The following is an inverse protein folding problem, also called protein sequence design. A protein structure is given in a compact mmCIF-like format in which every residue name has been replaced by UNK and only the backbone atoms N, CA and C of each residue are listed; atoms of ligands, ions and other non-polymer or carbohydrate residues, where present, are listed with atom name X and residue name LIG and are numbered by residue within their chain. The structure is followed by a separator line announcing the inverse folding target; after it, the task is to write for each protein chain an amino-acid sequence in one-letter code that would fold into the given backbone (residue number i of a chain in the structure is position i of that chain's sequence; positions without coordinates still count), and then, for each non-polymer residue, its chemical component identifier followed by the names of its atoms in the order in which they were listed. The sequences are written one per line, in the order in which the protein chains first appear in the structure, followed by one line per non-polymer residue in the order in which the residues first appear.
data_IF_657318213640
#
_entry.id   IF_657318213640
#
_cell.length_a   1.000
_cell.length_b   1.000
_cell.length_c   1.000
_cell.angle_alpha   90.00
_cell.angle_beta   90.00
_cell.angle_gamma   90.00
#
_symmetry.space_group_name_H-M   'P 1'
#
loop_
_entity.id
_entity.type
_entity.pdbx_description
1 polymer ?
#
# COMPACT_ATOMS: atom_id res chain seq x y z
N UNK A 1 -9.85 -4.74 10.56
CA UNK A 1 -9.12 -3.73 10.53
C UNK A 1 -8.05 -3.71 9.67
N UNK A 2 -7.61 -2.49 8.57
CA UNK A 2 -6.49 -3.13 7.60
C UNK A 2 -5.35 -2.16 7.53
N UNK A 3 -4.25 -2.37 7.82
CA UNK A 3 -3.15 -1.28 7.85
C UNK A 3 -2.69 -1.66 6.40
N UNK A 4 -2.68 -0.49 5.21
CA UNK A 4 -1.87 -0.20 3.75
C UNK A 4 -0.90 0.47 3.89
N UNK A 5 0.18 0.50 2.87
CA UNK A 5 1.21 1.60 3.05
C UNK A 5 1.67 1.18 1.34
N UNK A 6 2.12 2.48 0.83
CA UNK A 6 3.03 2.80 0.04
C UNK A 6 4.49 3.43 -0.02
N UNK A 7 5.45 2.85 -0.93
CA UNK A 7 6.74 3.57 -0.93
C UNK A 7 7.02 3.64 -2.35
N UNK A 8 7.36 5.10 -2.94
CA UNK A 8 8.34 4.98 -4.39
C UNK A 8 9.61 4.28 -4.21
N UNK A 9 10.70 3.80 -5.08
CA UNK A 9 11.93 3.48 -4.94
C UNK A 9 12.47 4.01 -5.66
N UNK A 10 14.17 4.20 -5.73
CA UNK A 10 14.52 5.42 -6.61
C UNK A 10 14.69 4.94 -7.75
N UNK A 11 14.54 3.53 -8.26
CA UNK A 11 14.92 3.01 -9.38
C UNK A 11 12.94 3.39 -10.57
N UNK A 12 12.56 4.39 -9.32
CA UNK A 12 11.46 4.66 -10.05
C UNK A 12 9.87 4.15 -10.14
N UNK A 13 10.03 2.52 -9.44
CA UNK A 13 8.49 1.74 -8.52
C UNK A 13 8.72 2.15 -7.90
N UNK A 14 7.20 1.49 -7.43
CA UNK A 14 6.45 1.38 -6.23
C UNK A 14 6.33 0.65 -5.85
N UNK A 15 6.39 -0.15 -4.31
CA UNK A 15 6.43 -1.02 -3.15
C UNK A 15 4.66 -0.95 -2.56
N UNK A 16 3.65 -1.67 -2.58
CA UNK A 16 2.66 -1.68 -2.09
C UNK A 16 2.27 -2.79 -1.07
N UNK A 17 2.42 -2.54 -0.07
CA UNK A 17 1.81 -2.92 1.15
C UNK A 17 0.75 -3.17 1.73
N UNK A 18 0.14 -4.96 2.50
CA UNK A 18 -0.84 -4.63 3.13
C UNK A 18 -0.67 -5.51 4.24
N UNK A 19 -1.20 -5.34 5.51
CA UNK A 19 -1.37 -6.29 6.66
C UNK A 19 -2.20 -7.55 6.06
N UNK A 20 -2.00 -8.80 6.77
CA UNK A 20 -2.78 -9.90 6.53
C UNK A 20 -3.60 -10.18 7.64
N UNK A 21 -4.35 -9.70 8.59
CA UNK A 21 -5.26 -10.13 9.04
C UNK A 21 -6.37 -9.64 9.17
N UNK A 22 -7.18 -11.00 8.58
CA UNK A 22 -8.75 -10.18 8.89
C UNK A 22 -9.32 -10.70 10.03
N UNK A 23 -9.90 -10.38 11.00
CA UNK A 23 -11.11 -9.84 12.24
C UNK A 23 -12.47 -10.42 11.27
N UNK A 24 -12.81 -11.45 12.02
CA UNK A 24 -14.51 -11.92 12.11
C UNK A 24 -15.00 -12.43 13.48
N UNK A 25 -16.36 -12.64 13.01
CA UNK A 25 -17.16 -12.92 14.30
C UNK A 25 -16.65 -14.80 14.90
N UNK A 26 -15.75 -15.77 14.13
CA UNK A 26 -15.19 -16.69 13.80
C UNK A 26 -13.89 -16.94 14.48
N UNK A 27 -12.54 -15.57 14.36
CA UNK A 27 -11.73 -15.43 14.45
C UNK A 27 -10.77 -14.51 13.54
N UNK A 28 -9.51 -15.03 13.90
CA UNK A 28 -8.33 -14.34 12.73
C UNK A 28 -8.27 -15.14 11.90
N UNK A 29 -8.16 -14.81 10.86
CA UNK A 29 -7.37 -15.34 9.38
C UNK A 29 -6.53 -14.10 8.32
N UNK A 30 -5.40 -15.28 7.97
CA UNK A 30 -4.47 -14.28 7.11
C UNK A 30 -5.20 -14.46 5.76
N UNK A 31 -5.30 -13.14 4.69
CA UNK A 31 -6.00 -12.59 3.58
C UNK A 31 -4.95 -11.93 2.88
N UNK A 32 -5.24 -12.11 1.81
CA UNK A 32 -4.40 -11.01 0.71
C UNK A 32 -5.53 -10.04 0.33
N UNK A 33 -4.85 -9.20 0.84
CA UNK A 33 -5.50 -7.74 0.69
C UNK A 33 -4.95 -6.75 -0.42
N UNK A 34 -3.89 -6.82 -1.05
CA UNK A 34 -3.46 -6.63 -2.41
C UNK A 34 -4.08 -7.20 -3.57
N UNK A 35 -4.66 -5.74 -4.48
CA UNK A 35 -5.47 -6.24 -5.77
C UNK A 35 -4.66 -6.04 -7.21
N UNK A 36 -4.86 -6.37 -8.35
CA UNK A 36 -4.47 -6.32 -9.30
C UNK A 36 -4.84 -6.33 -10.64
N UNK A 37 -5.29 -5.37 -11.33
CA UNK A 37 -5.54 -5.09 -12.28
C UNK A 37 -4.55 -4.87 -13.06
N UNK A 38 -5.23 -5.36 -14.97
CA UNK A 38 -4.47 -5.31 -16.34
C UNK A 38 -5.31 -5.23 -17.18
N UNK A 39 -4.76 -3.83 -18.00
CA UNK A 39 -5.86 -3.81 -18.83
C UNK A 39 -4.64 -3.83 -19.74
N UNK A 40 -5.24 -3.13 -21.56
CA UNK A 40 -4.69 -3.55 -22.70
C UNK A 40 -3.44 -1.98 -22.50
N UNK A 41 -3.90 -1.24 -21.89
CA UNK A 41 -3.15 0.43 -21.97
C UNK A 41 -2.26 0.60 -20.35
N UNK A 42 -2.50 -0.66 -19.36
CA UNK A 42 -1.64 -0.19 -18.22
C UNK A 42 -2.27 -1.31 -17.18
N UNK A 43 -1.58 -1.39 -16.26
CA UNK A 43 -1.60 -2.11 -14.75
C UNK A 43 -1.59 -1.14 -13.90
N UNK A 44 -2.21 -1.86 -12.37
CA UNK A 44 -2.99 -1.48 -11.58
C UNK A 44 -2.54 -2.32 -10.17
N UNK A 45 -2.12 -1.50 -9.65
CA UNK A 45 -2.25 -2.53 -8.19
C UNK A 45 -2.61 -1.49 -6.71
N UNK A 46 -3.75 -2.23 -6.28
CA UNK A 46 -4.49 -1.85 -5.32
C UNK A 46 -4.46 -2.23 -3.66
N UNK A 47 -4.56 -1.05 -2.98
CA UNK A 47 -4.87 -1.98 -1.47
C UNK A 47 -6.00 -1.03 -0.99
N UNK A 48 -6.82 -1.89 -0.26
CA UNK A 48 -7.68 -1.50 0.75
C UNK A 48 -8.46 -1.70 1.96
N UNK A 49 -8.83 -0.67 2.67
CA UNK A 49 -8.89 -0.75 3.86
C UNK A 49 -10.30 -0.05 4.57
N UNK A 50 -10.65 -0.47 5.51
CA UNK A 50 -12.25 -0.49 5.87
C UNK A 50 -12.82 -1.64 6.09
N UNK A 51 -14.24 -1.35 5.49
CA UNK A 51 -15.24 -2.99 5.99
C UNK A 51 -14.98 -3.50 4.77
N UNK A 52 -14.78 -4.72 4.98
CA UNK A 52 -14.12 -6.06 3.53
C UNK A 52 -14.96 -5.82 2.64
N UNK A 53 -16.49 -5.99 3.22
CA UNK A 53 -17.46 -6.26 1.74
C UNK A 53 -17.69 -4.60 1.42
N UNK A 54 -17.46 -4.06 1.27
CA UNK A 54 -17.33 -2.67 0.80
C UNK A 54 -16.00 -2.63 -0.12
N UNK A 55 -15.02 -2.81 0.52
CA UNK A 55 -13.22 -2.82 -0.25
C UNK A 55 -13.74 -3.70 -1.45
N UNK A 56 -14.09 -5.34 -0.95
CA UNK A 56 -14.65 -6.21 -2.01
C UNK A 56 -15.04 -5.69 -2.99
N UNK A 57 -16.31 -4.91 -2.96
CA UNK A 57 -16.80 -4.37 -4.18
C UNK A 57 -16.33 -3.51 -4.69
N UNK A 58 -15.73 -2.31 -4.05
CA UNK A 58 -14.97 -1.41 -4.91
C UNK A 58 -14.25 -2.06 -5.93
N UNK A 59 -13.19 -2.88 -4.76
CA UNK A 59 -12.02 -3.47 -6.22
C UNK A 59 -13.14 -4.27 -7.30
N UNK A 60 -13.73 -5.02 -7.17
CA UNK A 60 -14.73 -5.40 -7.97
C UNK A 60 -14.74 -4.63 -9.23
N UNK A 61 -15.41 -3.58 -9.06
CA UNK A 61 -16.04 -2.26 -9.89
C UNK A 61 -14.84 -1.77 -10.68
N UNK A 62 -13.86 -1.56 -9.88
CA UNK A 62 -12.59 -0.98 -10.48
C UNK A 62 -11.98 -1.86 -11.54
N UNK A 63 -11.95 -3.12 -11.03
CA UNK A 63 -11.90 -4.28 -12.58
C UNK A 63 -12.28 -4.12 -13.53
N UNK A 64 -13.79 -4.24 -13.36
CA UNK A 64 -14.64 -4.03 -14.49
C UNK A 64 -14.66 -3.02 -15.65
N UNK A 65 -14.34 -1.43 -14.69
CA UNK A 65 -14.69 -0.10 -15.52
C UNK A 65 -13.32 0.27 -15.86
N UNK A 66 -11.89 0.07 -14.95
CA UNK A 66 -10.55 0.30 -15.52
C UNK A 66 -10.72 -0.93 -17.12
N UNK A 67 -10.80 -1.60 -17.13
CA UNK A 67 -10.48 -3.35 -17.98
C UNK A 67 -11.41 -2.55 -19.25
N UNK A 68 -13.00 -2.40 -19.10
CA UNK A 68 -13.98 -1.70 -19.74
C UNK A 68 -13.12 -0.55 -20.75
N UNK A 69 -12.63 0.69 -19.89
CA UNK A 69 -11.82 1.53 -20.51
C UNK A 69 -10.48 1.40 -21.54
N UNK A 70 -9.78 0.34 -21.01
CA UNK A 70 -8.45 -0.01 -21.04
C UNK A 70 -8.51 -0.84 -22.20
N UNK A 71 -9.88 -1.45 -22.71
CA UNK A 71 -9.62 -1.96 -23.70
C UNK A 71 -10.57 -1.80 -25.13
N UNK A 72 -11.21 -0.23 -24.57
CA UNK A 72 -12.15 0.82 -25.41
C UNK A 72 -10.98 1.45 -26.44
N UNK A 73 -10.88 1.17 -28.07
CA UNK A 73 -9.29 1.66 -28.46
C UNK A 73 -9.91 3.29 -28.72
N UNK A 74 -10.98 3.57 -28.30
CA UNK A 74 -11.05 5.21 -28.72
C UNK A 74 -10.95 6.15 -27.13
N UNK A 75 -10.72 5.42 -26.18
CA UNK A 75 -10.10 5.81 -25.19
C UNK A 75 -9.12 5.48 -24.97
N UNK A 76 -7.92 6.58 -24.17
CA UNK A 76 -6.62 6.93 -23.73
C UNK A 76 -7.21 6.77 -22.25
N UNK A 77 -6.77 5.76 -21.65
CA UNK A 77 -6.67 5.63 -20.17
C UNK A 77 -5.77 6.06 -19.29
N UNK A 78 -4.80 6.51 -19.78
CA UNK A 78 -3.64 7.97 -18.98
C UNK A 78 -4.77 8.62 -18.62
N UNK A 79 -5.42 9.40 -19.62
CA UNK A 79 -6.21 10.39 -19.53
C UNK A 79 -7.63 10.31 -18.62
N UNK A 80 -8.20 8.96 -18.69
CA UNK A 80 -9.49 8.89 -18.19
C UNK A 80 -9.40 7.82 -16.91
N UNK A 81 -8.20 7.60 -16.29
CA UNK A 81 -8.25 6.34 -15.26
C UNK A 81 -8.75 7.21 -14.10
N UNK A 82 -8.45 8.29 -13.76
CA UNK A 82 -8.56 9.21 -12.63
C UNK A 82 -10.43 9.06 -12.96
N UNK A 83 -10.65 9.77 -13.87
CA UNK A 83 -12.14 10.24 -13.86
C UNK A 83 -13.04 8.73 -13.53
N UNK A 84 -12.73 7.23 -14.11
CA UNK A 84 -12.83 5.98 -13.89
C UNK A 84 -12.90 6.11 -12.61
N UNK A 85 -11.68 6.22 -12.00
CA UNK A 85 -11.58 5.40 -10.51
C UNK A 85 -12.74 6.13 -9.56
N UNK A 86 -12.69 7.64 -9.78
CA UNK A 86 -13.45 8.71 -9.00
C UNK A 86 -15.03 8.27 -8.91
N UNK A 87 -15.50 7.92 -10.33
CA UNK A 87 -16.50 7.60 -11.03
C UNK A 87 -16.83 6.31 -9.69
N UNK A 88 -16.06 5.58 -9.88
CA UNK A 88 -16.96 4.44 -9.44
C UNK A 88 -17.35 4.11 -7.69
N UNK A 89 -15.85 4.92 -7.30
CA UNK A 89 -15.59 5.86 -5.75
C UNK A 89 -17.04 6.06 -5.49
N UNK A 90 -17.54 7.28 -6.01
CA UNK A 90 -18.67 8.11 -5.96
C UNK A 90 -19.88 7.01 -5.55
N UNK A 91 -20.19 6.07 -6.57
CA UNK A 91 -21.13 5.16 -6.66
C UNK A 91 -21.21 4.53 -5.52
N UNK A 92 -19.87 3.97 -5.04
CA UNK A 92 -20.11 2.97 -3.97
C UNK A 92 -20.32 3.94 -2.63
N UNK A 93 -19.57 5.06 -2.32
CA UNK A 93 -19.78 6.06 -1.09
C UNK A 93 -21.28 6.40 -1.26
N UNK A 94 -22.03 6.73 -2.27
CA UNK A 94 -23.60 6.99 -2.38
C UNK A 94 -24.23 5.98 -2.02
N UNK A 95 -24.07 4.33 -2.59
CA UNK A 95 -24.67 3.36 -2.21
C UNK A 95 -24.67 2.46 -1.14
N UNK A 96 -23.00 2.78 -0.26
CA UNK A 96 -22.78 1.93 0.96
C UNK A 96 -22.61 2.80 1.86
N UNK A 97 -22.45 3.80 1.84
CA UNK A 97 -21.64 4.98 2.82
C UNK A 97 -22.67 6.10 3.61
N UNK A 98 -22.74 6.92 2.81
CA UNK A 98 -23.70 8.11 2.95
C UNK A 98 -24.57 7.88 3.21
N UNK A 99 -25.55 7.26 2.95
CA UNK A 99 -26.78 6.61 3.65
C UNK A 99 -26.48 5.73 4.58
N UNK A 100 -25.90 5.71 5.06
CA UNK A 100 -25.33 4.35 6.73
C UNK A 100 -24.85 5.03 7.58
N UNK A 101 -23.81 6.27 7.60
CA UNK A 101 -23.20 6.86 8.88
C UNK A 101 -23.78 6.35 10.19
N UNK A 102 -23.60 5.50 10.23
CA UNK A 102 -23.57 5.10 11.65
C UNK A 102 -22.32 5.52 12.35
N UNK A 103 -22.22 5.47 13.59
CA UNK A 103 -20.69 5.73 14.34
C UNK A 103 -19.42 4.42 13.77
N UNK A 104 -19.99 3.63 13.86
CA UNK A 104 -19.35 2.28 13.54
C UNK A 104 -18.80 2.11 12.02
N UNK A 105 -19.40 2.67 10.79
CA UNK A 105 -19.49 2.77 9.43
C UNK A 105 -18.13 3.61 8.92
N UNK A 106 -16.88 2.92 9.24
CA UNK A 106 -15.84 4.14 9.18
C UNK A 106 -15.87 4.08 7.32
N UNK A 107 -15.42 5.25 6.92
CA UNK A 107 -15.38 5.06 4.98
C UNK A 107 -14.00 3.93 4.74
N UNK A 108 -14.27 3.99 3.15
CA UNK A 108 -13.05 2.54 2.91
C UNK A 108 -12.05 3.81 2.16
N UNK A 109 -10.91 3.55 2.39
CA UNK A 109 -9.47 4.12 2.30
C UNK A 109 -8.96 3.17 0.92
N UNK A 110 -8.12 3.47 0.57
CA UNK A 110 -7.44 2.72 -0.94
C UNK A 110 -6.19 3.85 -1.31
N UNK A 111 -5.48 2.66 -1.19
CA UNK A 111 -3.79 3.18 -1.99
C UNK A 111 -4.14 2.16 -3.28
N UNK A 112 -3.85 2.85 -4.37
CA UNK A 112 -3.63 3.11 -5.95
C UNK A 112 -2.88 3.56 -6.39
N UNK A 113 -1.55 2.48 -6.97
CA UNK A 113 -0.13 2.43 -7.96
C UNK A 113 -0.59 2.53 -9.47
N UNK A 114 -0.61 2.92 -10.47
CA UNK A 114 -0.64 2.75 -11.63
C UNK A 114 -0.10 2.77 -12.44
N UNK A 115 0.64 2.37 -13.20
CA UNK A 115 1.43 2.39 -14.70
C UNK A 115 1.21 2.21 -16.07
N UNK A 116 1.37 2.80 -16.74
CA UNK A 116 0.72 2.73 -18.15
C UNK A 116 1.81 2.79 -19.19
N UNK A 117 1.58 1.96 -20.77
CA UNK A 117 2.24 1.43 -21.02
C UNK A 117 2.73 2.98 -21.90
N UNK A 118 2.49 3.75 -22.35
CA UNK A 118 2.84 4.85 -23.20
C UNK A 118 2.23 6.51 -22.26
N UNK A 119 2.40 8.06 -22.19
CA UNK A 119 4.13 8.12 -22.64
C UNK A 119 4.96 7.98 -21.14
N UNK A 120 4.11 7.68 -20.56
CA UNK A 120 4.77 7.58 -18.57
C UNK A 120 5.53 6.32 -18.23
N UNK A 121 6.70 6.73 -17.76
CA UNK A 121 7.35 5.36 -17.34
C UNK A 121 7.21 5.08 -15.91
N UNK A 122 6.82 6.59 -15.38
CA UNK A 122 6.89 6.22 -14.02
C UNK A 122 5.42 5.92 -12.90
N UNK A 123 4.88 4.96 -12.48
CA UNK A 123 4.08 4.70 -11.67
C UNK A 123 3.28 5.51 -10.77
N UNK A 124 2.32 6.22 -11.27
CA UNK A 124 1.15 6.84 -10.15
C UNK A 124 0.90 6.49 -8.77
N UNK A 125 0.96 7.65 -7.97
CA UNK A 125 0.33 6.68 -6.40
C UNK A 125 -0.92 7.72 -6.22
N UNK A 126 -1.90 6.71 -5.91
CA UNK A 126 -3.06 7.95 -4.92
C UNK A 126 -3.45 6.66 -3.70
N UNK A 127 -3.94 8.02 -3.12
CA UNK A 127 -4.88 7.63 -2.10
C UNK A 127 -6.34 8.19 -2.19
N UNK A 128 -6.99 7.58 -1.53
CA UNK A 128 -8.37 8.42 -1.54
C UNK A 128 -8.82 9.02 -0.44
N UNK A 129 -9.54 9.90 -0.16
CA UNK A 129 -10.20 10.69 0.80
C UNK A 129 -11.59 10.74 -0.02
N UNK A 130 -12.29 9.48 0.67
CA UNK A 130 -14.03 9.52 0.65
C UNK A 130 -13.46 8.88 -0.85
N UNK A 131 -14.13 9.86 -1.60
CA UNK A 131 -14.39 9.35 -3.29
C UNK A 131 -13.56 9.99 -4.20
N UNK A 132 -12.81 10.81 -3.56
CA UNK A 132 -11.65 12.11 -4.63
C UNK A 132 -10.04 11.41 -4.14
N UNK A 133 -9.26 11.09 -5.32
CA UNK A 133 -8.26 10.67 -5.59
C UNK A 133 -6.56 12.01 -5.18
N UNK A 134 -6.15 11.90 -4.32
CA UNK A 134 -4.95 12.95 -4.17
C UNK A 134 -3.78 11.90 -4.68
N UNK A 135 -2.84 12.49 -5.28
CA UNK A 135 -1.40 12.29 -5.74
C UNK A 135 -0.29 11.83 -4.13
N UNK A 136 0.41 10.72 -4.03
CA UNK A 136 0.94 10.38 -3.40
C UNK A 136 2.54 10.57 -4.00
N UNK A 137 3.10 11.33 -3.42
CA UNK A 137 4.39 11.91 -3.88
C UNK A 137 5.51 11.21 -3.50
N UNK A 138 5.78 10.31 -2.30
CA UNK A 138 7.01 9.84 -1.81
C UNK A 138 6.11 8.36 -1.00
N UNK A 139 5.13 8.56 -0.26
CA UNK A 139 5.16 7.50 0.36
C UNK A 139 3.42 8.17 0.91
N UNK A 140 2.79 6.83 1.29
CA UNK A 140 1.56 7.17 1.65
C UNK A 140 1.36 5.38 2.82
N UNK A 141 -0.28 5.90 3.44
CA UNK A 141 -0.21 5.07 4.46
C UNK A 141 -2.06 5.52 4.62
N UNK A 142 -2.60 4.26 5.28
CA UNK A 142 -4.28 4.42 5.08
C UNK A 142 -4.23 3.45 5.84
N UNK A 143 -5.52 3.64 6.55
CA UNK A 143 -6.47 2.47 7.53
C UNK A 143 -6.09 2.61 8.93
N UNK A 144 -6.32 1.40 10.12
CA UNK A 144 -6.19 0.81 10.83
C UNK A 144 -4.32 1.55 11.29
N UNK A 145 -3.99 2.27 12.14
CA UNK A 145 -2.88 2.85 12.75
C UNK A 145 -2.21 3.33 11.89
N UNK A 146 -2.74 3.65 10.63
CA UNK A 146 -2.24 5.22 9.59
C UNK A 146 -1.57 6.25 10.06
N UNK A 147 -1.52 6.59 11.59
CA UNK A 147 -0.86 7.94 11.87
C UNK A 147 0.23 7.64 12.64
N UNK A 148 0.49 6.21 13.28
CA UNK A 148 1.76 5.64 14.00
C UNK A 148 2.74 4.82 12.65
N UNK A 149 1.90 4.52 11.58
CA UNK A 149 2.53 4.17 10.38
C UNK A 149 2.94 5.18 9.55
N UNK A 150 2.33 6.49 9.41
CA UNK A 150 3.14 8.02 8.68
C UNK A 150 4.65 8.90 10.37
N UNK A 151 4.08 8.31 10.84
CA UNK A 151 5.24 8.79 12.06
C UNK A 151 6.57 7.94 11.73
N UNK A 152 6.51 6.83 11.64
CA UNK A 152 7.74 6.11 10.80
C UNK A 152 8.21 6.58 9.58
N UNK A 153 7.09 6.12 8.88
CA UNK A 153 7.50 6.51 7.46
C UNK A 153 7.80 7.37 7.14
N UNK A 154 7.59 9.08 7.90
CA UNK A 154 8.28 10.51 7.34
C UNK A 154 9.58 10.34 7.76
N UNK A 155 9.90 9.64 9.26
CA UNK A 155 11.38 9.73 9.82
C UNK A 155 12.23 8.78 9.19
N UNK A 156 11.89 8.06 8.24
CA UNK A 156 13.06 6.74 8.01
C UNK A 156 12.84 6.36 6.84
N UNK A 157 11.51 6.96 6.07
CA UNK A 157 11.51 7.01 4.25
C UNK A 157 12.70 8.08 3.77
N UNK A 158 13.42 7.82 2.92
CA UNK A 158 14.17 8.58 2.26
C UNK A 158 14.14 7.91 0.45
N UNK A 159 13.90 9.29 -0.14
CA UNK A 159 13.49 9.28 -1.89
C UNK A 159 14.44 8.43 -2.59
N UNK A 160 15.68 8.06 -2.15
CA UNK A 160 16.68 7.47 -2.40
C UNK A 160 16.81 5.88 -1.83
N UNK A 161 15.30 5.23 -1.90
CA UNK A 161 15.53 4.16 -1.08
C UNK A 161 15.71 3.02 -1.92
N UNK A 162 16.13 2.25 -2.00
CA UNK A 162 16.21 1.01 -2.52
C UNK A 162 14.81 0.34 -2.49
N UNK A 163 14.18 -1.01 -3.57
CA UNK A 163 13.09 -1.68 -3.13
C UNK A 163 13.31 -2.70 -2.33
N UNK A 164 15.03 -3.39 -1.98
CA UNK A 164 15.36 -3.75 -0.37
C UNK A 164 15.09 -3.07 1.01
N UNK A 165 15.66 -2.08 1.11
CA UNK A 165 15.07 -1.05 1.85
C UNK A 165 13.42 -0.80 1.88
N UNK A 166 12.67 -0.24 0.60
CA UNK A 166 11.64 0.17 1.15
C UNK A 166 10.60 -1.50 1.50
N UNK A 167 11.18 -2.47 1.01
CA UNK A 167 10.51 -3.74 2.12
C UNK A 167 10.80 -4.04 3.28
N UNK A 168 12.17 -3.35 3.91
CA UNK A 168 12.73 -3.62 5.23
C UNK A 168 11.88 -2.51 6.06
N UNK A 169 11.85 -1.24 5.15
CA UNK A 169 11.61 -0.45 6.11
C UNK A 169 9.76 -0.94 6.44
N UNK A 170 8.97 -1.11 5.71
CA UNK A 170 7.63 -1.58 5.61
C UNK A 170 7.41 -2.68 6.55
N UNK A 171 8.53 -3.62 6.57
CA UNK A 171 8.69 -4.46 7.72
C UNK A 171 8.37 -4.26 8.85
N UNK A 172 9.61 -3.46 9.24
CA UNK A 172 9.57 -2.43 10.23
C UNK A 172 8.36 -1.76 10.70
N UNK A 173 8.07 -1.21 10.15
CA UNK A 173 6.57 -0.18 10.33
C UNK A 173 5.25 -1.01 10.76
N UNK A 174 5.18 -2.05 9.74
CA UNK A 174 4.05 -3.08 10.08
C UNK A 174 4.10 -3.61 11.52
N UNK A 175 5.28 -4.16 11.80
CA UNK A 175 5.75 -5.05 12.80
C UNK A 175 5.77 -4.28 14.42
N UNK A 176 5.76 -2.86 13.65
CA UNK A 176 5.61 -1.61 15.28
C UNK A 176 3.86 -1.63 15.58
N UNK A 177 3.66 -1.54 14.75
CA UNK A 177 2.36 -1.06 14.12
C UNK A 177 1.26 -1.70 14.31
N UNK A 178 1.22 -3.40 14.33
CA UNK A 178 1.10 -4.94 15.01
C UNK A 178 1.19 -5.15 16.57
N UNK A 179 2.23 -4.48 17.38
CA UNK A 179 2.63 -4.85 18.43
C UNK A 179 1.74 -3.53 19.20
N UNK A 180 0.77 -2.52 18.51
CA UNK A 180 0.50 -1.52 19.37
C UNK A 180 -1.31 -1.39 18.43
N UNK A 181 -1.49 -1.47 17.47
CA UNK A 181 -2.52 -1.62 17.12
C UNK A 181 -3.63 -3.14 16.82
N UNK A 182 -4.26 -3.12 17.52
CA UNK A 182 -5.84 -4.48 17.27
C UNK A 182 -5.96 -4.09 15.92
N UNK A 183 -5.84 -5.41 15.35
CA UNK A 183 -6.48 -5.58 14.10
C UNK A 183 -5.86 -5.54 12.90
N UNK A 184 -4.40 -5.36 13.15
CA UNK A 184 -3.06 -5.28 12.14
C UNK A 184 -2.35 -6.33 12.37
N UNK A 185 -1.89 -7.61 12.00
CA UNK A 185 -1.52 -8.21 12.25
C UNK A 185 -1.49 -9.62 10.67
N UNK A 186 -0.85 -10.65 11.27
CA UNK A 186 -0.82 -11.99 10.77
C UNK A 186 0.15 -12.56 9.29
N UNK A 187 1.23 -11.12 9.63
CA UNK A 187 2.19 -10.55 8.75
C UNK A 187 2.07 -9.73 7.74
N UNK A 188 2.84 -9.24 6.28
CA UNK A 188 3.03 -8.42 5.71
C UNK A 188 2.83 -9.00 4.33
N UNK A 189 1.55 -8.93 3.22
CA UNK A 189 2.09 -8.93 2.15
C UNK A 189 2.01 -7.68 1.26
N UNK A 190 3.08 -8.13 0.24
CA UNK A 190 4.21 -6.86 -0.31
C UNK A 190 4.01 -7.47 -1.97
N UNK A 191 3.76 -6.10 -2.75
CA UNK A 191 3.53 -6.25 -3.98
C UNK A 191 4.60 -4.75 -4.41
N UNK A 192 5.67 -5.71 -5.65
CA UNK A 192 6.24 -4.36 -6.67
C UNK A 192 5.60 -3.96 -7.63
N UNK A 193 5.10 -2.81 -8.26
CA UNK A 193 5.16 -1.93 -9.29
C UNK A 193 6.02 -1.44 -9.96
N UNK A 194 6.81 -2.33 -11.27
CA UNK A 194 8.01 -1.98 -11.92
C UNK A 194 7.62 -0.66 -12.86
N UNK A 195 8.60 0.29 -12.52
CA UNK A 195 8.29 1.75 -14.20
C UNK A 195 8.77 1.12 -15.06
N UNK A 196 9.69 0.28 -15.66
CA UNK A 196 10.03 -0.01 -16.71
C UNK A 196 9.01 -0.75 -18.07
N UNK A 197 8.76 -1.96 -17.08
CA UNK A 197 7.65 -2.83 -17.87
C UNK A 197 6.32 -3.06 -17.14
N UNK A 198 5.90 -2.02 -16.75
CA UNK A 198 4.72 -2.44 -15.93
C UNK A 198 3.70 -3.61 -14.96
N UNK A 199 4.89 -4.31 -14.75
CA UNK A 199 5.17 -5.48 -14.23
C UNK A 199 4.94 -5.41 -12.98
N UNK A 200 4.34 -6.24 -12.33
CA UNK A 200 4.20 -6.60 -10.64
C UNK A 200 4.55 -7.79 -10.28
N UNK A 201 5.23 -7.20 -9.38
CA UNK A 201 5.75 -8.71 -8.55
C UNK A 201 5.88 -8.97 -7.34
N UNK A 202 5.60 -9.74 -6.92
CA UNK A 202 5.34 -10.20 -5.19
C UNK A 202 6.49 -10.62 -4.48
N UNK A 203 6.64 -10.20 -3.66
CA UNK A 203 7.78 -10.14 -2.68
C UNK A 203 7.58 -11.68 -1.93
N UNK A 204 8.19 -12.81 -1.98
CA UNK A 204 7.88 -14.11 -1.67
C UNK A 204 7.57 -14.22 -0.05
N UNK A 205 6.81 -14.60 0.48
CA UNK A 205 6.54 -14.48 1.73
C UNK A 205 7.69 -15.02 2.61
N UNK A 206 8.89 -15.77 2.42
CA UNK A 206 9.87 -16.39 2.91
C UNK A 206 10.85 -15.10 2.82
N UNK A 207 10.41 -14.59 1.86
CA UNK A 207 11.94 -13.33 2.05
C UNK A 207 10.86 -12.21 2.99
N UNK A 208 9.75 -11.85 3.22
CA UNK A 208 9.37 -11.37 4.09
C UNK A 208 9.66 -11.76 5.57
N UNK A 209 9.60 -12.88 5.77
CA UNK A 209 9.93 -13.47 6.71
C UNK A 209 11.55 -13.34 7.65
N UNK A 210 12.25 -13.59 5.87
CA UNK A 210 13.38 -13.41 6.25
C UNK A 210 14.01 -11.76 6.37
N UNK A 211 13.06 -10.90 6.20
CA UNK A 211 13.33 -8.95 6.34
C UNK A 211 12.82 -9.06 8.22
N UNK A 212 12.04 -9.46 8.32
CA UNK A 212 11.38 -9.93 10.24
C UNK A 212 12.67 -10.18 10.86
N UNK A 213 13.02 -11.20 10.25
CA UNK A 213 14.33 -11.64 11.23
C UNK A 213 15.49 -10.77 11.97
N UNK A 214 15.43 -9.84 10.72
CA UNK A 214 16.42 -8.11 11.03
C UNK A 214 16.01 -7.47 12.00
N UNK A 215 14.68 -7.22 12.16
CA UNK A 215 14.13 -6.25 12.98
C UNK A 215 14.85 -6.08 14.12
N UNK A 216 14.49 -7.08 15.22
CA UNK A 216 15.44 -7.16 16.61
C UNK A 216 17.06 -6.46 16.74
N UNK A 217 17.58 -6.49 15.25
CA UNK A 217 19.38 -6.40 15.02
C UNK A 217 18.58 -4.84 15.02
N UNK A 218 17.90 -4.06 14.40
CA UNK A 218 17.36 -2.97 14.20
C UNK A 218 17.10 -2.52 15.98
N UNK A 219 16.20 -2.36 16.67
CA UNK A 219 15.92 -2.24 16.93
C UNK A 219 17.15 -2.28 18.79
N UNK A 220 17.58 -3.27 18.27
CA UNK A 220 18.84 -3.54 19.24
C UNK A 220 20.01 -2.18 19.19
N UNK A 221 20.50 -1.95 17.53
CA UNK A 221 21.46 -1.01 17.09
C UNK A 221 20.50 0.21 17.54
N UNK A 222 19.59 0.81 17.25
CA UNK A 222 18.84 2.22 17.53
C UNK A 222 19.03 1.92 19.45
N UNK A 223 18.68 1.36 20.17
CA UNK A 223 18.58 1.11 21.36
C UNK A 223 20.41 1.31 21.76
N UNK A 224 21.40 0.38 21.52
CA UNK A 224 22.76 0.81 22.27
C UNK A 224 23.45 1.99 21.26
N UNK A 225 22.60 2.59 20.20
CA UNK A 225 22.89 3.88 19.73
C UNK A 225 22.76 4.73 20.61
N UNK A 226 20.65 5.13 21.34
CA UNK A 226 20.86 6.09 22.35
C UNK A 226 21.23 5.60 23.81
N UNK A 227 21.86 4.78 24.08
CA UNK A 227 22.74 4.11 25.50
C UNK A 227 23.74 4.52 25.40
N UNK A 228 24.44 5.43 23.78
CA UNK A 228 25.80 5.54 23.62
C UNK A 228 26.84 4.90 23.86
N UNK A 229 26.52 3.48 23.37
CA UNK A 229 27.33 2.06 23.26
C UNK A 229 27.74 1.18 21.81
N UNK A 230 27.31 2.86 20.87
CA UNK A 230 27.57 1.67 19.54
C UNK A 230 27.91 3.21 18.72
N UNK A 231 28.95 3.25 17.57
CA UNK A 231 28.77 3.98 16.57
C UNK A 231 27.36 3.63 16.00
N UNK A 232 26.82 4.07 14.52
CA UNK A 232 25.83 3.26 13.88
C UNK A 232 26.83 2.39 13.34
N UNK A 233 26.50 1.06 13.18
CA UNK A 233 26.48 0.18 12.30
C UNK A 233 26.83 0.33 10.55
N UNK A 234 28.04 0.71 9.70
CA UNK A 234 27.85 1.00 8.16
C UNK A 234 27.02 0.07 7.68
N UNK A 235 26.44 -0.60 7.94
CA UNK A 235 24.94 -1.84 7.17
C UNK A 235 24.20 -0.99 7.66
N UNK A 236 23.71 -0.59 8.85
CA UNK A 236 22.58 0.32 8.97
C UNK A 236 22.58 1.47 8.18
N UNK A 237 23.54 2.46 8.09
CA UNK A 237 23.83 3.54 7.32
C UNK A 237 23.67 3.35 5.41
N UNK A 238 23.98 2.06 5.42
CA UNK A 238 23.29 1.85 3.70
C UNK A 238 22.47 1.61 3.60
N UNK A 239 21.30 0.80 4.23
CA UNK A 239 20.09 0.91 3.96
C UNK A 239 19.28 2.19 3.89
N UNK A 240 19.35 3.12 4.41
CA UNK A 240 18.86 4.05 4.53
C UNK A 240 19.28 4.90 3.46
N UNK A 241 20.80 4.93 2.54
CA UNK A 241 21.37 5.65 1.73
C UNK A 241 20.74 5.33 0.15
#
# INVERSE_FOLDING_TARGET
MTLIASFRCADGGVLLCADRERSDAFGKRAVDKLFRIRTNQGSFLLAGAGRSSIVDNALMRLDTELKKAGDDPNVVLFDKHKDVIETVLYEIYEEYIWGHRDENNRGMQLIIAAAFTSPHSTPFVYGTDEEILFPQQLHGCAGAGQDLAYYFADRLYNEHISREGAALLATFIFREVSQTVSGVGLGTDMWFLAAKDQGWYRIPPLKVKELETVIPDIEKAISDAWNGHLAIPEWLTKLFT
#
